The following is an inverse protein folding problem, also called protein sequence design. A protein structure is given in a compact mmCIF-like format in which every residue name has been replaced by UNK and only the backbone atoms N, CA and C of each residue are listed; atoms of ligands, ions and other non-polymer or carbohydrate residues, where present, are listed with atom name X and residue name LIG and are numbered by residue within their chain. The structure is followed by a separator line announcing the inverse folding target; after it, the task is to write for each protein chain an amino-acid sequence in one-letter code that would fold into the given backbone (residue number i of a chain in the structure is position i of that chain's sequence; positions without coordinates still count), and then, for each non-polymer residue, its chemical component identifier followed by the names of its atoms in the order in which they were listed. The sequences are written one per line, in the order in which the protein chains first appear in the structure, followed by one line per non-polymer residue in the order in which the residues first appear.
data_IF_333628253942
#
_entry.id   IF_333628253942
#
_cell.length_a   1.000
_cell.length_b   1.000
_cell.length_c   1.000
_cell.angle_alpha   90.00
_cell.angle_beta   90.00
_cell.angle_gamma   90.00
#
_symmetry.space_group_name_H-M   'P 1'
#
loop_
_entity.id
_entity.type
_entity.pdbx_description
1 polymer ?
#
# COMPACT_ATOMS: atom_id res chain seq x y z
N UNK A 1 16.48 24.52 5.43
CA UNK A 1 16.60 24.32 3.89
C UNK A 1 17.27 22.88 4.01
N UNK A 2 15.94 22.01 3.10
CA UNK A 2 16.21 20.24 3.16
C UNK A 2 15.69 20.10 2.33
N UNK A 3 15.73 21.25 1.20
CA UNK A 3 15.42 20.93 -0.44
C UNK A 3 16.01 20.47 -1.43
N UNK A 4 15.98 19.31 -1.55
CA UNK A 4 16.82 18.34 -2.84
C UNK A 4 17.62 17.33 -2.21
N UNK A 5 17.27 16.77 -1.34
CA UNK A 5 17.82 15.39 -1.28
C UNK A 5 17.07 14.24 -1.56
N UNK A 6 17.55 13.03 -2.64
CA UNK A 6 16.71 11.59 -2.68
C UNK A 6 16.05 11.26 -2.03
N UNK A 7 15.15 10.29 -1.45
CA UNK A 7 14.46 9.70 -0.35
C UNK A 7 14.85 8.50 -0.03
N UNK A 8 16.07 7.78 -0.77
CA UNK A 8 16.80 6.77 -0.16
C UNK A 8 17.61 6.72 0.40
N UNK A 9 17.49 5.38 1.51
CA UNK A 9 18.12 5.33 2.78
C UNK A 9 18.56 3.70 2.54
N UNK A 10 19.46 3.57 3.46
CA UNK A 10 19.79 2.18 3.97
C UNK A 10 18.57 1.49 4.71
N UNK A 11 18.72 0.13 4.53
CA UNK A 11 17.46 -0.50 5.09
C UNK A 11 16.03 -0.74 4.52
N UNK A 12 15.56 0.50 3.33
CA UNK A 12 14.34 0.67 3.28
C UNK A 12 13.68 -0.46 2.33
N UNK A 13 13.01 -1.51 2.99
CA UNK A 13 11.78 -2.48 2.47
C UNK A 13 11.56 -1.70 0.95
N UNK A 14 11.78 -2.51 -0.52
CA UNK A 14 11.23 -2.29 -1.36
C UNK A 14 10.33 -3.50 -2.33
N UNK A 15 9.99 -2.79 -3.38
CA UNK A 15 9.42 -3.53 -4.43
C UNK A 15 9.23 -2.70 -5.69
N UNK A 16 8.92 -4.01 -6.88
CA UNK A 16 8.95 -2.96 -8.70
C UNK A 16 8.29 -1.90 -8.30
N UNK A 17 9.47 -1.15 -8.62
CA UNK A 17 8.35 0.33 -9.41
C UNK A 17 7.71 -0.05 -10.60
N UNK A 18 7.45 1.81 -11.19
CA UNK A 18 7.30 1.76 -12.51
C UNK A 18 8.01 1.63 -13.64
N UNK A 19 9.16 2.03 -13.38
CA UNK A 19 10.22 1.71 -14.43
C UNK A 19 10.72 0.58 -14.62
N UNK A 20 10.39 -0.37 -14.15
CA UNK A 20 11.59 -1.57 -14.00
C UNK A 20 11.46 -2.36 -15.04
N UNK A 21 12.77 -2.91 -15.60
CA UNK A 21 12.88 -3.38 -17.19
C UNK A 21 13.35 -4.53 -16.83
N UNK A 22 13.50 -5.50 -16.08
CA UNK A 22 14.38 -6.54 -15.63
C UNK A 22 13.56 -7.62 -15.64
N UNK A 23 14.33 -9.01 -15.45
CA UNK A 23 13.34 -10.18 -15.91
C UNK A 23 12.83 -10.20 -15.07
N UNK A 24 10.94 -10.57 -16.22
CA UNK A 24 9.73 -11.23 -15.77
C UNK A 24 9.70 -12.41 -14.24
N UNK A 25 10.52 -12.79 -14.19
CA UNK A 25 10.60 -14.24 -13.28
C UNK A 25 10.48 -13.97 -11.34
N UNK A 26 11.05 -12.30 -11.47
CA UNK A 26 10.66 -12.55 -9.52
C UNK A 26 9.35 -11.52 -10.13
N UNK A 27 8.73 -12.33 -9.05
CA UNK A 27 7.29 -11.98 -8.57
C UNK A 27 7.61 -10.61 -8.33
N UNK A 28 5.61 -9.23 -8.81
CA UNK A 28 5.73 -7.77 -8.92
C UNK A 28 5.79 -7.59 -7.24
N UNK A 29 5.36 -8.54 -6.48
CA UNK A 29 4.90 -8.52 -5.08
C UNK A 29 6.31 -8.65 -4.43
N UNK A 30 7.74 -9.23 -4.80
CA UNK A 30 8.56 -9.77 -4.49
C UNK A 30 9.38 -8.24 -3.34
N UNK A 31 9.26 -8.84 -1.89
CA UNK A 31 10.21 -7.79 -1.06
C UNK A 31 11.63 -7.81 -1.53
N UNK A 32 12.29 -6.96 -1.66
CA UNK A 32 13.73 -6.65 -1.40
C UNK A 32 14.16 -5.66 -0.10
N UNK A 33 15.70 -5.29 0.38
CA UNK A 33 16.03 -4.65 1.11
C UNK A 33 17.31 -3.45 0.61
N UNK A 34 17.27 -2.26 0.48
CA UNK A 34 18.26 -1.44 0.04
C UNK A 34 19.63 -1.72 0.98
N UNK A 35 20.79 -1.87 -0.04
CA UNK A 35 21.88 -2.01 1.22
C UNK A 35 22.92 -1.40 0.79
N UNK A 36 23.22 -0.74 -0.49
CA UNK A 36 23.62 0.63 -0.39
C UNK A 36 23.44 1.48 -1.30
N UNK A 37 23.76 3.00 -1.02
CA UNK A 37 23.05 3.81 -2.08
C UNK A 37 24.43 4.63 -2.65
N UNK A 38 24.24 5.08 -3.58
CA UNK A 38 25.52 5.90 -4.20
C UNK A 38 25.80 7.14 -3.56
N UNK A 39 26.91 7.28 -3.38
CA UNK A 39 27.93 8.36 -2.71
C UNK A 39 27.66 7.97 -1.46
N UNK A 40 27.23 7.31 -0.89
CA UNK A 40 27.26 6.69 0.44
C UNK A 40 28.89 6.09 0.64
N UNK A 41 30.01 6.57 1.78
CA UNK A 41 30.89 6.07 1.95
C UNK A 41 30.88 4.54 2.07
N UNK A 42 31.83 3.83 0.97
CA UNK A 42 32.23 2.64 0.80
C UNK A 42 31.50 1.83 -0.21
N UNK A 43 30.57 2.58 -0.90
CA UNK A 43 29.37 2.28 -1.66
C UNK A 43 30.01 1.64 -3.03
N UNK A 44 29.88 0.88 -3.72
CA UNK A 44 29.75 0.27 -5.11
C UNK A 44 28.96 0.89 -6.05
N UNK A 45 27.58 1.23 -5.91
CA UNK A 45 26.80 1.78 -6.33
C UNK A 45 26.94 2.74 -7.32
N UNK A 46 26.60 2.08 -8.46
CA UNK A 46 26.57 3.98 -9.70
C UNK A 46 26.12 4.71 -9.38
N UNK A 47 26.10 6.08 -10.42
CA UNK A 47 25.61 7.14 -9.43
C UNK A 47 24.18 7.00 -9.46
N UNK A 48 23.11 7.61 -8.91
CA UNK A 48 21.92 7.56 -8.93
C UNK A 48 21.25 6.17 -9.21
N UNK A 49 22.00 5.25 -8.40
CA UNK A 49 21.09 3.79 -8.47
C UNK A 49 21.41 3.48 -6.34
N UNK A 50 20.97 1.95 -6.58
CA UNK A 50 20.46 1.58 -4.93
C UNK A 50 21.02 0.05 -5.16
N UNK A 51 21.87 -0.42 -4.08
CA UNK A 51 22.15 -1.79 -4.58
C UNK A 51 20.70 -2.82 -3.39
N UNK A 52 20.39 -3.49 -4.15
CA UNK A 52 19.25 -4.36 -2.95
C UNK A 52 19.09 -5.82 -3.17
N UNK A 53 19.25 -6.38 -2.06
CA UNK A 53 19.42 -7.62 -1.90
C UNK A 53 17.76 -8.18 -1.54
N UNK A 54 17.26 -8.75 -2.34
CA UNK A 54 15.84 -9.76 -2.57
C UNK A 54 15.69 -10.74 -1.53
N UNK A 55 14.23 -10.58 -0.52
CA UNK A 55 14.19 -11.81 -0.03
C UNK A 55 14.41 -13.23 0.09
N UNK A 56 14.70 -13.44 -1.35
CA UNK A 56 15.43 -14.79 -2.35
C UNK A 56 17.05 -15.07 -1.76
N UNK A 57 17.50 -13.79 -1.51
CA UNK A 57 18.77 -13.72 -1.74
C UNK A 57 19.56 -12.93 -2.79
N UNK A 58 18.47 -13.12 -4.20
CA UNK A 58 19.28 -12.13 -5.06
C UNK A 58 19.83 -11.15 -5.37
N UNK A 59 20.74 -10.65 -5.61
CA UNK A 59 21.11 -9.47 -5.71
C UNK A 59 20.97 -8.09 -6.81
N UNK A 60 20.86 -6.89 -6.95
CA UNK A 60 21.72 -6.34 -7.71
C UNK A 60 21.52 -4.67 -7.49
N UNK A 61 21.56 -4.09 -9.05
CA UNK A 61 21.61 -2.72 -8.57
C UNK A 61 20.78 -1.63 -9.49
N UNK A 62 19.97 -0.80 -8.62
CA UNK A 62 18.31 -0.48 -9.77
C UNK A 62 18.56 1.02 -9.69
N UNK A 63 17.85 1.34 -10.65
CA UNK A 63 17.88 3.08 -11.28
C UNK A 63 16.75 3.36 -9.77
N UNK A 64 17.79 4.73 -9.54
CA UNK A 64 16.58 5.64 -7.97
C UNK A 64 17.07 6.77 -8.62
N UNK A 65 16.78 6.82 -10.28
CA UNK A 65 16.87 8.11 -11.03
C UNK A 65 17.77 8.22 -11.74
N UNK A 66 18.46 7.32 -12.16
CA UNK A 66 19.79 7.17 -13.41
C UNK A 66 18.67 7.33 -14.67
N UNK A 67 19.34 7.87 -15.61
CA UNK A 67 18.31 8.29 -16.76
C UNK A 67 17.04 8.65 -16.77
N UNK A 68 16.50 9.12 -15.46
CA UNK A 68 14.93 9.57 -15.14
C UNK A 68 14.37 8.66 -15.17
N UNK A 69 15.20 7.59 -14.55
CA UNK A 69 14.26 5.64 -14.40
C UNK A 69 14.56 5.71 -12.58
N UNK A 70 13.30 5.16 -12.81
CA UNK A 70 12.53 4.69 -10.91
C UNK A 70 11.95 2.98 -11.25
N UNK A 71 13.64 2.46 -10.73
CA UNK A 71 13.09 1.03 -10.96
C UNK A 71 12.45 0.70 -9.23
N UNK A 72 12.13 1.22 -8.35
CA UNK A 72 11.96 0.79 -6.97
C UNK A 72 10.76 1.60 -6.30
N UNK A 73 9.83 1.12 -5.87
CA UNK A 73 8.92 1.62 -4.88
C UNK A 73 9.13 1.40 -3.88
N UNK A 74 8.94 2.20 -2.48
CA UNK A 74 9.51 2.05 -0.88
C UNK A 74 8.13 1.82 -0.46
N UNK A 75 7.94 0.00 -0.13
CA UNK A 75 7.13 -0.20 0.53
C UNK A 75 6.69 0.02 2.38
N UNK A 76 8.28 -0.21 3.20
CA UNK A 76 8.16 0.33 4.04
C UNK A 76 9.74 1.09 4.47
N UNK A 77 9.16 2.23 5.61
CA UNK A 77 10.75 3.15 5.99
C UNK A 77 11.22 2.85 7.14
N UNK A 78 10.83 1.66 7.62
CA UNK A 78 10.85 1.18 9.02
C UNK A 78 12.60 0.37 8.87
N UNK A 79 13.44 1.02 9.86
CA UNK A 79 14.92 1.09 10.16
C UNK A 79 15.48 0.39 11.34
N UNK A 80 14.57 -0.46 12.28
CA UNK A 80 14.90 -0.36 13.55
C UNK A 80 14.52 -0.15 14.78
N UNK A 81 14.99 0.41 15.38
CA UNK A 81 14.31 1.07 16.70
C UNK A 81 14.79 2.59 16.41
N UNK A 82 16.03 2.96 15.41
CA UNK A 82 16.30 4.17 15.22
C UNK A 82 15.53 5.07 14.35
N UNK A 83 14.53 3.82 13.75
CA UNK A 83 14.03 4.42 12.34
C UNK A 83 12.83 5.71 12.51
N UNK A 84 12.44 5.78 11.39
CA UNK A 84 10.83 6.79 11.63
C UNK A 84 9.79 6.12 12.77
N UNK A 85 9.75 7.53 13.34
CA UNK A 85 8.41 7.64 14.48
C UNK A 85 7.55 8.53 14.37
N UNK A 86 6.35 8.29 14.60
CA UNK A 86 5.54 9.75 14.43
C UNK A 86 4.53 9.58 16.38
N UNK A 87 5.47 9.90 17.20
CA UNK A 87 5.47 10.16 18.40
C UNK A 87 4.07 10.93 18.81
N UNK A 88 3.41 10.41 19.75
CA UNK A 88 2.41 10.30 20.39
C UNK A 88 0.97 10.28 19.01
N UNK A 89 1.54 9.91 18.34
CA UNK A 89 0.09 9.44 17.05
C UNK A 89 -0.40 7.79 17.23
N UNK A 90 -1.12 7.50 17.85
CA UNK A 90 -1.56 6.15 17.42
C UNK A 90 -2.44 5.98 16.41
N UNK A 91 -2.46 5.00 15.93
CA UNK A 91 -3.13 4.24 14.60
C UNK A 91 -4.41 3.74 15.39
N UNK A 92 -5.35 4.35 14.51
CA UNK A 92 -7.18 4.10 14.72
C UNK A 92 -7.41 2.76 14.15
N UNK A 93 -6.55 1.87 13.27
CA UNK A 93 -6.97 0.90 13.07
C UNK A 93 -6.61 -0.57 14.24
N UNK A 94 -5.43 -0.37 14.36
CA UNK A 94 -4.99 -1.38 15.00
C UNK A 94 -4.75 -0.72 16.11
N UNK A 95 -4.97 0.54 17.09
CA UNK A 95 -4.57 0.69 18.21
C UNK A 95 -3.13 0.90 19.14
N UNK A 96 -2.40 0.56 17.64
CA UNK A 96 -0.81 0.53 18.36
C UNK A 96 -0.22 1.96 18.48
N UNK A 97 0.12 2.13 19.48
CA UNK A 97 0.81 3.56 19.81
C UNK A 97 1.92 3.81 19.04
N UNK A 98 2.45 5.06 18.61
CA UNK A 98 3.19 5.67 17.70
C UNK A 98 3.66 4.69 16.62
N UNK A 99 3.30 5.70 15.67
CA UNK A 99 3.12 5.24 14.22
C UNK A 99 4.56 4.79 13.82
N UNK A 100 5.40 3.76 13.50
CA UNK A 100 6.53 2.84 12.81
C UNK A 100 6.56 3.38 11.48
N UNK A 101 7.08 4.09 11.04
CA UNK A 101 7.04 4.53 9.46
C UNK A 101 6.48 5.30 8.55
N UNK A 102 5.72 4.91 7.74
CA UNK A 102 4.68 5.92 7.38
C UNK A 102 3.34 6.18 8.19
N UNK A 103 3.35 7.48 7.95
CA UNK A 103 1.65 8.06 8.78
C UNK A 103 0.41 8.23 7.66
N UNK A 104 -0.19 7.29 7.48
CA UNK A 104 -0.94 8.23 6.59
C UNK A 104 -2.62 8.52 7.32
N UNK A 105 -2.82 9.76 7.32
CA UNK A 105 -3.37 10.84 7.61
C UNK A 105 -4.59 11.10 6.89
N UNK A 106 -6.08 10.50 7.48
CA UNK A 106 -7.40 10.95 6.46
C UNK A 106 -7.25 12.64 6.59
N UNK A 107 -7.33 12.98 5.35
CA UNK A 107 -7.92 14.54 5.44
C UNK A 107 -9.04 15.16 5.62
N UNK A 108 -10.40 13.99 5.34
CA UNK A 108 -11.61 14.60 5.63
C UNK A 108 -11.92 14.12 6.96
N UNK A 109 -10.93 12.65 7.53
CA UNK A 109 -11.19 12.90 9.34
C UNK A 109 -10.19 13.63 10.06
N UNK A 110 -10.34 14.64 10.71
CA UNK A 110 -9.12 15.20 11.31
C UNK A 110 -8.57 13.90 12.58
N UNK A 111 -9.30 13.06 13.41
CA UNK A 111 -8.64 12.61 14.09
C UNK A 111 -8.74 11.10 13.57
N UNK A 112 -8.18 10.51 12.48
CA UNK A 112 -8.07 9.23 11.87
C UNK A 112 -6.70 9.35 11.17
N UNK A 113 -5.82 8.54 11.85
CA UNK A 113 -4.11 8.56 11.34
C UNK A 113 -4.23 6.83 11.67
N UNK A 114 -3.65 6.18 10.29
CA UNK A 114 -3.49 5.44 10.12
C UNK A 114 -2.15 4.55 10.24
N UNK A 115 -1.54 3.30 10.22
CA UNK A 115 -0.10 2.67 10.08
C UNK A 115 -0.39 2.20 9.06
N UNK A 116 0.85 1.73 7.59
CA UNK A 116 0.80 1.09 6.63
C UNK A 116 -0.10 -0.06 6.86
N UNK A 117 0.15 -0.93 7.58
CA UNK A 117 -0.24 -2.35 7.57
C UNK A 117 -2.55 -1.77 7.47
N UNK A 118 -2.72 -0.83 8.50
CA UNK A 118 -3.93 -0.86 8.31
C UNK A 118 -4.84 0.19 7.44
N UNK A 119 -3.75 1.09 6.45
CA UNK A 119 -4.17 1.77 5.26
C UNK A 119 -4.36 0.73 3.84
N UNK A 120 -3.29 0.02 3.97
CA UNK A 120 -3.20 -1.19 2.77
C UNK A 120 -3.95 -2.04 3.24
N UNK A 121 -5.10 -2.20 4.13
CA UNK A 121 -5.94 -3.56 4.58
C UNK A 121 -7.36 -2.89 4.90
N UNK A 122 -7.59 -1.81 4.16
CA UNK A 122 -8.97 -1.06 3.91
C UNK A 122 -9.33 -0.84 4.92
N UNK A 123 -8.90 -0.14 6.27
CA UNK A 123 -9.22 -0.11 7.29
C UNK A 123 -9.47 1.54 7.01
N UNK A 124 -10.85 2.06 7.61
CA UNK A 124 -11.03 3.24 7.21
C UNK A 124 -11.99 3.44 5.54
N UNK A 125 -12.87 4.48 5.79
CA UNK A 125 -13.46 4.62 4.08
C UNK A 125 -12.38 4.90 3.01
N UNK A 126 -12.41 3.85 2.00
CA UNK A 126 -11.44 3.93 1.07
C UNK A 126 -12.17 5.08 -0.06
N UNK A 127 -13.59 5.91 -0.08
CA UNK A 127 -13.10 7.38 -0.32
C UNK A 127 -12.77 8.35 -0.10
N UNK A 128 -12.29 8.02 1.82
CA UNK A 128 -11.30 8.87 2.04
C UNK A 128 -10.08 9.23 1.48
N UNK A 129 -9.73 11.03 1.11
CA UNK A 129 -8.54 11.77 1.20
C UNK A 129 -7.23 10.98 2.05
N UNK A 130 -6.49 10.79 1.72
CA UNK A 130 -4.84 10.54 2.58
C UNK A 130 -3.74 11.77 2.37
N UNK A 131 -3.30 11.69 3.29
CA UNK A 131 -1.95 12.40 2.92
C UNK A 131 -0.59 11.34 3.61
N UNK A 132 0.00 10.63 3.09
CA UNK A 132 1.38 10.01 3.58
C UNK A 132 2.11 11.07 3.74
N UNK A 133 2.60 10.93 5.26
CA UNK A 133 3.86 11.42 6.00
C UNK A 133 5.27 10.38 5.78
N UNK A 134 6.37 10.45 5.03
CA UNK A 134 7.54 9.87 4.55
C UNK A 134 8.39 9.94 6.24
N UNK A 135 8.30 11.10 6.86
CA UNK A 135 8.89 11.10 7.98
C UNK A 135 7.94 12.53 8.97
N UNK A 136 8.36 12.57 10.00
CA UNK A 136 7.36 13.70 11.19
C UNK A 136 7.23 14.58 10.13
N UNK A 137 8.64 15.55 9.61
CA UNK A 137 8.90 16.58 9.46
C UNK A 137 8.42 16.86 7.96
N UNK A 138 8.22 15.85 7.46
CA UNK A 138 7.53 15.85 5.58
C UNK A 138 6.25 16.42 5.30
N UNK A 139 6.54 17.27 4.24
CA UNK A 139 5.12 18.14 3.82
C UNK A 139 3.88 17.26 3.97
N UNK A 140 4.53 16.09 3.74
CA UNK A 140 3.30 14.80 2.81
C UNK A 140 2.57 15.22 1.90
N UNK A 141 2.46 13.93 1.47
CA UNK A 141 1.87 13.57 -0.07
C UNK A 141 0.81 13.41 0.08
N UNK A 142 -0.28 13.96 -0.56
CA UNK A 142 -1.44 13.42 -1.20
C UNK A 142 -1.36 12.43 -2.24
N UNK A 143 -1.88 11.23 -1.17
CA UNK A 143 -2.49 10.08 -2.11
C UNK A 143 -3.16 9.71 -2.82
N UNK A 144 -3.09 9.75 -4.32
CA UNK A 144 -3.96 9.89 -5.17
C UNK A 144 -3.84 8.71 -6.34
N UNK A 145 -4.60 7.97 -6.48
CA UNK A 145 -6.08 7.56 -6.85
C UNK A 145 -6.41 7.42 -5.71
N UNK A 146 -7.97 7.66 -5.06
CA UNK A 146 -8.32 7.10 -3.79
C UNK A 146 -8.26 5.72 -3.80
N UNK A 147 -8.37 5.12 -2.77
CA UNK A 147 -8.22 4.05 -2.51
C UNK A 147 -9.70 2.79 -3.24
N UNK A 148 -10.84 3.80 -2.82
CA UNK A 148 -11.90 3.20 -3.70
C UNK A 148 -11.63 2.88 -5.15
N UNK A 149 -10.76 3.85 -5.85
CA UNK A 149 -10.33 3.62 -7.23
C UNK A 149 -9.14 2.67 -7.64
N UNK A 150 -9.07 2.69 -6.79
CA UNK A 150 -7.15 1.65 -6.46
C UNK A 150 -7.20 0.26 -6.57
N UNK A 151 -8.88 -0.37 -6.71
CA UNK A 151 -8.71 -1.76 -5.55
C UNK A 151 -8.06 -2.82 -6.81
N UNK A 152 -8.00 -2.32 -8.40
CA UNK A 152 -7.22 -3.13 -9.37
C UNK A 152 -5.88 -3.33 -8.88
N UNK A 153 -5.71 -2.23 -8.54
CA UNK A 153 -3.78 -1.86 -8.43
C UNK A 153 -3.21 -2.36 -7.08
N UNK A 154 -3.85 -2.97 -6.12
CA UNK A 154 -3.58 -4.29 -4.95
C UNK A 154 -2.84 -5.40 -4.96
N UNK A 155 -1.40 -5.37 -4.68
CA UNK A 155 -0.79 -6.59 -5.23
C UNK A 155 -0.42 -6.99 -3.52
N UNK A 156 -0.35 -8.47 -4.08
CA UNK A 156 0.27 -9.45 -2.75
C UNK A 156 1.54 -9.46 -2.45
N UNK A 157 2.06 -8.85 -1.36
CA UNK A 157 3.44 -8.94 -1.22
C UNK A 157 4.34 -10.51 -0.71
N UNK A 158 5.26 -10.29 -1.18
CA UNK A 158 5.73 -11.58 -1.12
C UNK A 158 7.29 -11.78 -0.32
N UNK A 159 7.22 -12.40 0.33
CA UNK A 159 8.54 -12.15 1.02
C UNK A 159 8.84 -12.83 2.33
N UNK A 160 9.72 -12.40 3.28
CA UNK A 160 9.73 -12.86 4.68
C UNK A 160 8.82 -12.02 5.54
N UNK A 161 7.57 -12.48 5.42
CA UNK A 161 6.64 -12.24 6.50
C UNK A 161 6.40 -13.54 7.38
N UNK A 162 5.45 -13.15 8.49
CA UNK A 162 5.39 -13.84 9.46
C UNK A 162 4.54 -15.94 9.09
N UNK A 163 5.38 -17.06 9.34
CA UNK A 163 5.07 -17.88 8.76
C UNK A 163 5.79 -18.32 8.02
N UNK A 164 6.74 -17.57 7.16
CA UNK A 164 7.85 -17.61 5.81
C UNK A 164 8.86 -18.93 7.09
N UNK A 165 9.76 -19.79 5.62
CA UNK A 165 10.47 -20.31 6.20
C UNK A 165 11.77 -19.48 5.53
N UNK A 166 12.93 -19.31 6.59
CA UNK A 166 14.02 -18.86 5.82
C UNK A 166 15.44 -19.39 6.07
N UNK A 167 16.50 -19.29 5.81
CA UNK A 167 17.95 -19.59 6.09
C UNK A 167 18.89 -18.09 6.57
N UNK A 168 19.93 -18.69 6.76
CA UNK A 168 21.05 -17.51 7.04
C UNK A 168 21.12 -16.95 6.01
N UNK A 169 20.89 -15.24 5.71
CA UNK A 169 21.17 -14.58 4.79
C UNK A 169 22.78 -14.40 4.31
N UNK A 170 22.88 -12.93 3.45
CA UNK A 170 24.11 -12.47 2.99
C UNK A 170 25.03 -11.92 4.50
N UNK A 171 24.31 -11.21 5.28
CA UNK A 171 24.70 -10.50 6.56
C UNK A 171 24.86 -11.66 7.77
N UNK A 172 24.42 -12.61 7.51
CA UNK A 172 24.91 -13.25 8.58
C UNK A 172 26.05 -13.24 9.55
N UNK A 173 26.13 -13.29 10.94
CA UNK A 173 26.83 -13.06 12.10
C UNK A 173 26.51 -14.09 12.95
N UNK A 174 25.90 -15.05 13.40
CA UNK A 174 25.22 -15.75 14.23
C UNK A 174 25.54 -17.09 14.91
N UNK A 175 27.31 -17.54 14.49
CA UNK A 175 27.64 -18.57 14.51
C UNK A 175 26.60 -19.43 13.62
N UNK A 176 26.43 -20.79 14.37
CA UNK A 176 25.49 -21.62 14.26
C UNK A 176 23.93 -21.97 14.84
N UNK A 177 23.61 -20.52 15.27
CA UNK A 177 22.24 -20.55 16.08
C UNK A 177 21.65 -21.61 14.78
N UNK A 178 21.51 -21.04 14.07
CA UNK A 178 20.23 -21.67 12.99
C UNK A 178 20.29 -23.08 12.73
N UNK A 179 21.85 -24.08 13.61
CA UNK A 179 22.42 -25.04 13.50
C UNK A 179 23.37 -25.81 12.21
N UNK A 180 23.13 -24.98 11.35
CA UNK A 180 24.63 -24.76 10.46
C UNK A 180 24.07 -23.92 8.96
N UNK A 181 24.82 -23.98 8.05
CA UNK A 181 24.65 -23.64 6.78
C UNK A 181 23.42 -24.65 6.04
N UNK A 182 22.45 -24.14 5.66
CA UNK A 182 21.41 -25.10 4.77
C UNK A 182 20.27 -24.91 5.73
N UNK A 183 20.33 -25.12 7.32
CA UNK A 183 18.87 -25.43 7.92
C UNK A 183 17.96 -24.14 7.76
N UNK A 184 16.84 -24.97 8.15
CA UNK A 184 15.69 -23.57 7.81
C UNK A 184 15.04 -23.30 9.42
N UNK A 185 14.89 -22.37 9.38
CA UNK A 185 13.28 -21.74 10.58
C UNK A 185 12.30 -20.82 10.04
N UNK A 186 11.66 -20.85 10.68
CA UNK A 186 10.43 -20.58 10.68
C UNK A 186 10.20 -19.09 11.24
N UNK A 187 9.85 -17.82 10.32
CA UNK A 187 9.25 -17.07 11.31
C UNK A 187 7.88 -16.70 11.87
N UNK A 188 8.26 -16.52 13.63
CA UNK A 188 7.23 -16.82 14.15
C UNK A 188 6.84 -15.11 14.69
N UNK A 189 7.48 -13.90 14.21
CA UNK A 189 6.94 -13.02 14.58
C UNK A 189 7.91 -11.95 14.11
N UNK A 190 7.52 -10.51 13.49
CA UNK A 190 7.75 -9.67 12.92
C UNK A 190 7.20 -8.19 13.76
N UNK A 191 8.56 -7.57 14.61
CA UNK A 191 7.99 -6.34 15.56
C UNK A 191 7.62 -4.84 14.44
N UNK A 192 6.57 -4.09 14.75
CA UNK A 192 6.87 -3.04 14.11
C UNK A 192 8.00 -1.98 14.00
N UNK A 193 9.51 -2.17 14.44
CA UNK A 193 10.70 -2.03 14.33
C UNK A 193 11.16 -2.56 12.80
N UNK A 194 10.69 -4.10 12.68
CA UNK A 194 11.37 -4.64 11.43
C UNK A 194 12.04 -5.67 12.28
N UNK A 195 12.31 -6.34 13.34
CA UNK A 195 13.24 -7.19 14.28
C UNK A 195 12.21 -8.49 13.80
N UNK A 196 13.10 -9.28 13.31
CA UNK A 196 12.12 -10.61 12.86
C UNK A 196 12.68 -11.86 13.75
N UNK A 197 11.31 -12.47 13.86
CA UNK A 197 11.98 -13.41 15.27
C UNK A 197 11.77 -14.82 14.38
N UNK A 198 12.68 -15.84 14.65
CA UNK A 198 13.01 -17.08 13.69
C UNK A 198 12.93 -18.21 15.03
N UNK A 199 12.04 -19.43 14.79
CA UNK A 199 11.99 -20.36 15.58
C UNK A 199 13.18 -21.29 14.53
N UNK A 200 14.44 -21.94 14.82
CA UNK A 200 14.99 -22.93 14.74
C UNK A 200 14.45 -24.54 14.69
N UNK A 201 15.34 -25.01 14.20
CA UNK A 201 14.83 -26.73 14.22
C UNK A 201 15.20 -27.21 16.05
N UNK A 202 15.95 -26.24 16.29
CA UNK A 202 16.53 -26.37 18.06
C UNK A 202 15.09 -25.90 19.05
N UNK A 203 14.61 -25.36 18.34
CA UNK A 203 13.60 -25.33 19.34
C UNK A 203 14.14 -23.73 20.08
N UNK A 204 15.03 -23.20 19.42
CA UNK A 204 15.32 -21.47 20.02
C UNK A 204 14.32 -20.65 19.30
N UNK A 205 14.51 -19.18 19.40
CA UNK A 205 13.90 -18.34 18.93
C UNK A 205 15.02 -17.24 19.13
N UNK A 206 15.30 -16.36 17.57
CA UNK A 206 15.93 -15.62 18.34
C UNK A 206 15.94 -14.27 17.46
N UNK A 207 15.58 -13.17 17.44
CA UNK A 207 15.64 -12.07 16.50
C UNK A 207 16.70 -11.68 15.59
N UNK A 208 16.52 -11.41 14.28
CA UNK A 208 17.56 -11.16 13.25
C UNK A 208 17.38 -9.96 12.71
N UNK A 209 18.36 -8.78 11.65
CA UNK A 209 18.03 -7.94 11.04
C UNK A 209 17.35 -8.22 9.48
N UNK A 210 16.48 -7.50 9.18
CA UNK A 210 15.94 -7.71 7.94
C UNK A 210 15.44 -6.23 7.13
N UNK A 211 16.91 -5.23 7.11
CA UNK A 211 16.60 -3.95 6.74
C UNK A 211 17.58 -2.84 7.92
N UNK A 212 17.72 -3.00 9.36
CA UNK A 212 18.38 -2.17 10.01
C UNK A 212 19.59 -2.21 9.51
N UNK A 213 20.12 -0.69 9.40
CA UNK A 213 21.66 -0.61 9.23
C UNK A 213 22.04 -0.75 7.81
N UNK A 214 21.15 -1.55 6.96
CA UNK A 214 21.00 -2.40 5.68
C UNK A 214 21.56 -3.49 5.67
N UNK A 215 21.32 -4.28 6.51
CA UNK A 215 21.62 -5.20 7.30
C UNK A 215 20.87 -6.63 6.34
N UNK A 216 20.87 -7.48 6.26
CA UNK A 216 20.12 -9.04 5.63
C UNK A 216 20.24 -10.09 6.26
N UNK A 217 19.93 -10.12 7.24
CA UNK A 217 20.40 -11.93 8.27
C UNK A 217 19.70 -12.94 7.58
N UNK A 218 19.06 -12.77 6.75
CA UNK A 218 18.20 -13.96 6.67
C UNK A 218 17.46 -14.10 4.96
N UNK A 219 17.50 -14.96 4.74
CA UNK A 219 17.01 -15.18 3.31
C UNK A 219 15.99 -16.31 3.30
N UNK A 220 14.57 -16.01 1.99
CA UNK A 220 13.25 -16.93 2.15
C UNK A 220 14.19 -18.18 1.45
N UNK A 221 13.92 -19.23 2.01
CA UNK A 221 13.63 -20.52 1.79
C UNK A 221 12.85 -21.40 0.88
N UNK A 222 11.38 -20.52 1.89
CA UNK A 222 10.23 -21.00 0.88
C UNK A 222 9.52 -19.66 0.74
N UNK A 223 8.69 -19.87 -0.45
CA UNK A 223 7.92 -18.52 -0.84
C UNK A 223 6.66 -18.14 0.20
N UNK A 224 7.09 -17.06 1.14
CA UNK A 224 5.60 -17.10 1.97
C UNK A 224 4.75 -15.76 1.27
N UNK A 225 3.59 -15.64 1.45
CA UNK A 225 2.98 -14.29 0.95
C UNK A 225 2.98 -13.27 2.72
N UNK A 226 2.35 -12.22 2.03
CA UNK A 226 2.44 -11.10 3.33
C UNK A 226 1.22 -10.09 2.87
N UNK A 227 1.17 -9.18 3.42
CA UNK A 227 0.23 -8.65 3.37
C UNK A 227 -0.43 -7.87 1.67
N UNK A 228 -1.35 -7.27 1.52
CA UNK A 228 -1.49 -6.72 0.29
C UNK A 228 -1.14 -5.58 0.27
N UNK A 229 -0.67 -4.59 -0.33
CA UNK A 229 -0.77 -3.48 -0.95
C UNK A 229 -1.01 -2.67 -2.01
N UNK A 230 -1.28 -1.28 -2.12
CA UNK A 230 -1.37 -0.38 -2.99
C UNK A 230 -0.50 -0.31 -3.83
N UNK A 231 0.04 -0.42 -5.00
CA UNK A 231 1.45 -0.17 -5.48
C UNK A 231 1.52 1.28 -5.79
N UNK A 232 0.30 1.59 -6.63
CA UNK A 232 0.46 3.60 -6.50
C UNK A 232 0.79 4.25 -5.59
N UNK A 233 -0.08 4.18 -4.41
CA UNK A 233 0.23 4.78 -3.18
C UNK A 233 1.86 4.61 -2.43
N UNK A 234 2.73 3.95 -3.19
CA UNK A 234 3.97 3.69 -2.21
C UNK A 234 5.03 5.25 -3.33
N UNK A 235 5.48 5.63 -2.12
CA UNK A 235 6.87 6.29 -2.84
C UNK A 235 7.21 5.67 -3.81
N UNK A 236 7.96 6.82 -4.84
CA UNK A 236 9.15 6.02 -5.96
C UNK A 236 10.43 6.30 -4.90
N UNK A 237 11.18 5.09 -5.18
CA UNK A 237 12.49 5.42 -4.66
C UNK A 237 13.56 6.36 -5.44
N UNK A 238 14.33 7.13 -4.60
CA UNK A 238 14.85 8.07 -5.60
C UNK A 238 14.37 9.31 -6.31
N UNK A 239 13.03 9.54 -6.02
CA UNK A 239 12.23 10.60 -6.37
C UNK A 239 12.87 11.71 -5.13
N UNK A 240 12.70 13.26 -6.03
CA UNK A 240 12.70 14.37 -5.01
C UNK A 240 11.75 14.37 -3.58
N UNK A 241 11.99 14.71 -2.23
CA UNK A 241 11.20 14.56 -1.12
C UNK A 241 9.89 15.88 -1.08
N UNK A 242 9.95 16.49 -2.61
CA UNK A 242 9.50 18.02 -2.58
C UNK A 242 7.81 18.01 -3.05
N UNK A 243 7.69 16.40 -3.25
CA UNK A 243 6.13 16.46 -3.83
C UNK A 243 5.96 17.22 -5.58
N UNK A 244 7.07 17.36 -5.60
CA UNK A 244 7.25 18.29 -7.25
C UNK A 244 7.58 17.34 -8.42
N UNK A 245 8.13 16.19 -8.08
CA UNK A 245 8.16 15.24 -8.95
C UNK A 245 6.71 15.08 -9.43
N UNK A 246 6.36 15.52 -10.68
CA UNK A 246 5.17 15.06 -11.21
C UNK A 246 4.63 13.19 -11.28
N UNK A 247 4.02 12.98 -10.55
CA UNK A 247 3.22 11.63 -10.04
C UNK A 247 2.36 11.82 -11.67
N UNK A 248 2.24 12.90 -12.08
CA UNK A 248 1.53 13.37 -13.16
C UNK A 248 1.73 12.97 -14.46
N UNK A 249 2.69 11.61 -14.41
CA UNK A 249 3.13 10.66 -15.79
C UNK A 249 2.37 9.47 -15.97
N UNK A 250 1.45 9.36 -14.76
CA UNK A 250 0.97 8.60 -14.81
C UNK A 250 -0.40 9.16 -14.99
N UNK A 251 -1.06 10.07 -14.04
CA UNK A 251 -2.47 10.59 -13.43
C UNK A 251 -2.85 11.48 -14.19
N UNK A 252 -1.94 12.18 -15.62
CA UNK A 252 -2.31 12.96 -17.10
C UNK A 252 -3.64 12.11 -17.96
N UNK A 253 -3.26 10.94 -18.02
CA UNK A 253 -4.47 10.27 -18.77
C UNK A 253 -5.92 10.25 -18.20
N UNK A 254 -5.91 10.22 -16.83
CA UNK A 254 -7.09 9.64 -15.77
C UNK A 254 -7.73 11.21 -15.45
N UNK A 255 -7.20 12.04 -15.06
CA UNK A 255 -7.80 13.65 -15.77
C UNK A 255 -8.34 14.15 -16.45
N UNK A 256 -8.00 13.72 -17.85
CA UNK A 256 -8.74 13.93 -18.99
C UNK A 256 -9.84 13.34 -19.24
N UNK A 257 -10.54 12.42 -18.53
CA UNK A 257 -11.60 11.64 -18.49
C UNK A 257 -12.88 12.16 -17.79
N UNK A 258 -12.11 13.04 -16.71
CA UNK A 258 -13.32 13.69 -15.98
C UNK A 258 -13.76 15.19 -16.45
N UNK A 259 -13.55 15.77 -17.00
CA UNK A 259 -13.41 17.24 -17.62
C UNK A 259 -14.60 17.13 -18.91
N UNK A 260 -15.16 16.39 -19.33
CA UNK A 260 -15.79 16.11 -20.15
C UNK A 260 -17.32 15.93 -19.89
N UNK A 261 -17.46 15.57 -18.85
CA UNK A 261 -18.82 15.34 -18.34
C UNK A 261 -19.99 16.28 -17.56
N UNK A 262 -19.23 18.09 -17.25
CA UNK A 262 -19.68 18.74 -17.31
C UNK A 262 -20.18 19.71 -17.93
N UNK A 263 -21.24 20.08 -18.41
CA UNK A 263 -21.41 21.05 -19.55
C UNK A 263 -21.59 22.20 -18.46
N UNK A 264 -21.13 23.22 -18.55
CA UNK A 264 -21.79 24.39 -18.31
C UNK A 264 -21.50 25.38 -19.40
N UNK A 265 -22.21 26.04 -20.04
CA UNK A 265 -22.55 27.06 -21.60
C UNK A 265 -21.41 28.21 -20.81
N UNK A 266 -20.34 28.37 -21.60
CA UNK A 266 -19.57 29.97 -21.44
C UNK A 266 -20.81 30.69 -21.95
N UNK A 267 -21.25 31.41 -21.87
CA UNK A 267 -21.66 33.05 -21.96
C UNK A 267 -20.09 33.76 -22.60
N UNK A 268 -20.23 34.52 -23.89
CA UNK A 268 -19.08 34.92 -24.06
C UNK A 268 -19.29 36.48 -23.39
N UNK A 269 -18.14 36.78 -22.84
CA UNK A 269 -17.92 38.40 -22.70
C UNK A 269 -17.01 38.68 -23.07
N UNK A 270 -16.42 39.67 -24.38
CA UNK A 270 -14.82 40.68 -24.68
C UNK A 270 -14.85 41.30 -23.95
N UNK A 271 -13.43 41.60 -23.77
CA UNK A 271 -12.74 42.54 -23.73
C UNK A 271 -11.23 42.18 -23.07
N UNK A 272 -10.31 42.05 -23.97
CA UNK A 272 -8.90 42.90 -24.32
C UNK A 272 -8.49 44.13 -23.01
N UNK A 273 -7.65 43.83 -23.48
CA UNK A 273 -6.44 43.32 -23.63
C UNK A 273 -4.93 43.87 -23.03
N UNK A 274 -3.69 43.26 -23.72
CA UNK A 274 -2.04 43.86 -22.85
C UNK A 274 -1.30 43.20 -22.07
N UNK A 275 -0.42 42.95 -22.49
CA UNK A 275 0.59 42.62 -21.51
C UNK A 275 1.88 43.69 -20.98
N UNK A 276 2.51 43.75 -20.36
CA UNK A 276 3.54 44.26 -20.38
C UNK A 276 4.81 43.62 -19.08
N UNK A 277 5.75 43.24 -19.57
CA UNK A 277 6.93 42.65 -18.40
C UNK A 277 7.42 43.70 -18.33
N UNK A 278 8.22 44.03 -16.64
CA UNK A 278 9.40 44.18 -16.59
C UNK A 278 9.73 44.66 -15.20
N UNK A 279 11.16 43.77 -14.78
CA UNK A 279 12.11 44.03 -13.70
C UNK A 279 11.90 44.82 -12.32
N UNK A 280 12.63 44.25 -11.12
CA UNK A 280 12.90 44.80 -9.98
C UNK A 280 13.41 45.98 -9.91
N UNK A 281 13.86 46.25 -8.72
CA UNK A 281 14.43 47.67 -7.90
C UNK A 281 14.62 46.88 -6.46
N UNK A 282 15.70 47.30 -6.14
CA UNK A 282 16.54 46.93 -4.63
C UNK A 282 16.47 48.51 -3.52
N UNK A 283 16.28 48.34 -2.21
CA UNK A 283 16.93 48.86 -1.28
C UNK A 283 16.61 50.66 -0.84
N UNK A 284 16.20 51.05 0.00
CA UNK A 284 16.52 51.73 1.35
C UNK A 284 15.65 53.18 2.08
N UNK A 285 15.52 52.88 2.92
CA UNK A 285 15.96 53.90 4.56
C UNK A 285 14.60 54.76 4.47
N UNK A 286 14.58 54.59 6.33
CA UNK A 286 14.17 55.40 7.37
C UNK A 286 13.66 56.88 7.21
N UNK A 287 12.64 57.19 8.38
CA UNK A 287 12.42 58.38 8.40
C UNK A 287 11.59 58.52 9.50
N UNK A 288 11.45 58.30 11.11
CA UNK A 288 10.85 58.68 12.30
C UNK A 288 10.69 59.75 12.85
N UNK A 289 9.66 60.51 12.82
CA UNK A 289 9.56 60.96 14.58
C UNK A 289 8.34 60.45 15.40
N UNK A 290 8.16 60.14 16.42
CA UNK A 290 7.42 60.36 17.95
C UNK A 290 7.37 61.30 18.31
N UNK A 291 6.72 62.00 19.54
CA UNK A 291 6.28 60.75 20.86
C UNK A 291 4.73 61.21 21.48
N UNK A 292 5.09 59.97 22.36
CA UNK A 292 4.17 59.85 23.29
C UNK A 292 3.96 58.78 24.78
N UNK A 293 4.90 58.67 25.51
CA UNK A 293 5.17 58.32 26.63
C UNK A 293 4.52 57.29 27.73
N UNK A 294 4.62 57.09 28.42
CA UNK A 294 5.24 56.79 29.55
C UNK A 294 5.60 55.04 29.78
N UNK A 295 6.80 55.21 30.55
CA UNK A 295 7.83 54.29 32.10
C UNK A 295 7.56 52.84 32.14
N UNK A 296 8.11 51.93 32.18
CA UNK A 296 9.21 51.45 33.14
C UNK A 296 9.17 50.76 34.15
N UNK A 297 9.93 50.31 34.84
CA UNK A 297 11.44 49.16 34.21
C UNK A 297 11.43 48.15 35.31
N UNK A 298 12.45 47.45 35.26
CA UNK A 298 12.93 45.72 35.53
C UNK A 298 13.37 45.96 36.94
N UNK A 299 13.43 44.24 37.33
CA UNK A 299 14.72 43.72 37.35
C UNK A 299 14.58 42.18 37.40
N UNK A 300 15.96 41.81 37.38
CA UNK A 300 16.09 40.21 37.88
C UNK A 300 16.83 40.22 38.98
N UNK A 301 16.38 39.45 39.15
CA UNK A 301 17.72 38.34 39.93
C UNK A 301 17.99 36.83 39.96
N UNK A 302 19.32 36.30 39.63
CA UNK A 302 19.54 34.92 39.30
C UNK A 302 19.05 34.16 40.91
N UNK A 303 19.41 32.52 40.32
CA UNK A 303 20.16 31.73 41.09
C UNK A 303 18.76 30.60 41.64
N UNK A 304 19.59 29.27 40.82
CA UNK A 304 19.27 27.93 41.88
C UNK A 304 18.35 27.28 42.42
N UNK A 305 18.60 25.73 41.49
CA UNK A 305 17.45 24.58 42.27
C UNK A 305 16.43 24.04 42.19
N UNK A 306 15.87 22.56 41.50
CA UNK A 306 16.03 21.69 41.33
C UNK A 306 14.08 21.83 41.91
N UNK A 307 13.24 20.34 40.61
CA UNK A 307 12.44 19.57 41.14
C UNK A 307 11.17 20.10 41.19
N UNK A 308 10.33 20.06 40.03
CA UNK A 308 8.37 19.70 40.23
C UNK A 308 8.11 19.84 39.28
N UNK A 309 7.14 18.21 39.12
CA UNK A 309 5.92 18.18 37.84
C UNK A 309 5.07 19.84 38.30
N UNK A 310 5.07 20.34 37.33
CA UNK A 310 3.40 21.11 37.09
C UNK A 310 2.41 20.86 35.91
N UNK A 311 1.49 20.30 36.17
CA UNK A 311 0.08 20.28 34.92
C UNK A 311 -0.31 21.33 35.40
N UNK A 312 -0.74 21.83 33.78
CA UNK A 312 -1.67 23.32 33.80
C UNK A 312 -2.92 22.44 33.81
N UNK A 313 -4.50 22.81 34.27
CA UNK A 313 -5.46 22.64 34.02
C UNK A 313 -6.21 23.78 33.57
N UNK A 314 -6.99 23.78 32.11
CA UNK A 314 -7.80 24.79 32.04
C UNK A 314 -8.91 23.99 32.03
N UNK A 315 -9.81 24.97 33.46
CA UNK A 315 -11.35 24.87 33.87
C UNK A 315 -12.04 25.88 33.11
N UNK A 316 -12.87 25.42 32.66
CA UNK A 316 -14.52 25.97 32.79
C UNK A 316 -15.71 25.01 32.79
N UNK A 317 -16.73 24.48 33.51
CA UNK A 317 -17.76 25.12 33.33
C UNK A 317 -18.55 23.66 34.28
N UNK A 318 -19.44 24.66 35.46
CA UNK A 318 -20.17 23.28 36.60
C UNK A 318 -21.52 23.98 36.05
N UNK A 319 -22.18 22.90 35.89
CA UNK A 319 -23.66 22.67 36.16
C UNK A 319 -24.58 21.56 37.11
N UNK A 320 -24.87 21.94 37.87
CA UNK A 320 -25.37 20.75 39.14
C UNK A 320 -26.42 19.69 38.72
N UNK A 321 -25.89 18.70 39.49
CA UNK A 321 -26.92 17.67 39.53
C UNK A 321 -28.13 17.13 39.75
N UNK A 322 -29.02 16.81 38.80
CA UNK A 322 -30.50 16.02 39.34
C UNK A 322 -29.81 14.78 39.08
N UNK A 323 -30.35 13.65 39.52
CA UNK A 323 -30.48 12.32 39.85
C UNK A 323 -30.89 11.24 38.84
N UNK A 324 -30.34 10.03 38.65
CA UNK A 324 -30.51 9.38 37.61
C UNK A 324 -31.82 8.60 37.43
N UNK A 325 -32.54 8.65 35.56
CA UNK A 325 -33.12 7.18 35.34
C UNK A 325 -33.00 6.21 34.99
N UNK A 326 -33.34 4.69 34.95
CA UNK A 326 -32.57 3.57 35.06
C UNK A 326 -31.97 3.42 33.84
N UNK A 327 -30.93 2.66 33.72
CA UNK A 327 -30.12 2.11 33.11
C UNK A 327 -30.90 1.12 31.54
N UNK A 328 -31.01 1.86 30.22
CA UNK A 328 -31.16 1.04 29.04
C UNK A 328 -29.62 1.10 29.08
N UNK A 329 -29.30 -0.26 28.87
CA UNK A 329 -27.89 -1.02 27.90
C UNK A 329 -28.14 -0.48 26.57
N UNK A 330 -26.57 -0.84 26.01
CA UNK A 330 -26.91 -0.44 24.69
C UNK A 330 -26.56 -1.98 23.92
N UNK A 331 -27.54 -2.24 23.23
CA UNK A 331 -27.36 -2.98 22.54
C UNK A 331 -26.18 -3.27 21.47
N UNK A 332 -25.24 -4.10 21.73
CA UNK A 332 -24.02 -4.57 21.04
C UNK A 332 -24.50 -5.00 19.66
N UNK A 333 -24.03 -4.52 18.82
CA UNK A 333 -23.84 -5.23 17.34
C UNK A 333 -22.73 -6.55 17.11
N UNK A 334 -23.43 -7.53 17.14
CA UNK A 334 -22.42 -8.89 17.06
C UNK A 334 -21.05 -8.72 16.76
N UNK A 335 -20.11 -8.60 17.20
CA UNK A 335 -18.69 -9.22 16.88
C UNK A 335 -19.02 -10.18 15.55
N UNK A 336 -18.03 -10.40 14.68
CA UNK A 336 -18.26 -11.04 14.01
C UNK A 336 -16.91 -12.12 14.60
N UNK A 337 -17.37 -13.31 15.03
CA UNK A 337 -17.05 -14.54 15.94
C UNK A 337 -15.85 -14.91 14.65
N UNK A 338 -14.60 -15.50 15.25
CA UNK A 338 -14.22 -16.22 13.94
C UNK A 338 -14.73 -17.65 14.35
N UNK A 339 -15.06 -17.92 13.08
CA UNK A 339 -16.18 -19.60 13.20
C UNK A 339 -15.27 -20.89 13.47
N UNK A 340 -14.02 -20.86 13.39
CA UNK A 340 -13.19 -21.46 13.54
C UNK A 340 -12.21 -22.24 14.62
N UNK A 341 -11.91 -23.08 15.30
CA UNK A 341 -10.99 -23.11 16.35
C UNK A 341 -9.98 -23.95 15.50
N UNK A 342 -9.00 -24.40 16.46
CA UNK A 342 -7.50 -25.65 15.92
C UNK A 342 -7.90 -26.25 16.71
N UNK A 343 -8.55 -27.50 15.39
CA UNK A 343 -8.63 -28.91 15.59
C UNK A 343 -9.71 -29.20 14.73
N UNK A 344 -10.50 -27.77 14.41
CA UNK A 344 -11.99 -28.16 13.64
C UNK A 344 -11.87 -28.95 12.54
N UNK A 345 -12.31 -30.16 12.25
CA UNK A 345 -12.23 -31.04 10.84
C UNK A 345 -13.65 -29.92 9.94
N UNK A 346 -12.80 -29.32 8.74
CA UNK A 346 -13.65 -28.66 7.99
C UNK A 346 -13.32 -29.40 6.45
N UNK A 347 -14.29 -29.48 5.74
CA UNK A 347 -14.57 -30.03 4.28
C UNK A 347 -14.45 -28.72 3.59
N UNK A 348 -13.95 -28.89 2.86
CA UNK A 348 -13.46 -27.90 1.52
C UNK A 348 -14.69 -28.30 0.43
N UNK A 349 -15.46 -27.11 0.09
CA UNK A 349 -16.46 -26.98 -0.94
C UNK A 349 -16.13 -27.38 -2.21
N UNK A 350 -16.45 -28.59 -2.66
CA UNK A 350 -16.11 -29.17 -4.06
C UNK A 350 -17.23 -28.01 -5.03
N UNK A 351 -17.41 -27.28 -4.66
CA UNK A 351 -18.17 -26.05 -5.61
C UNK A 351 -17.29 -25.15 -5.87
N UNK A 352 -16.18 -25.17 -6.85
CA UNK A 352 -15.31 -24.27 -7.13
C UNK A 352 -15.48 -22.57 -7.60
N UNK A 353 -16.95 -22.34 -8.22
CA UNK A 353 -17.39 -21.42 -8.29
C UNK A 353 -17.57 -20.37 -6.76
N UNK A 354 -17.92 -20.74 -5.76
CA UNK A 354 -18.47 -20.60 -4.40
C UNK A 354 -16.92 -20.87 -3.79
N UNK A 355 -15.94 -20.67 -3.92
CA UNK A 355 -14.49 -20.79 -3.54
C UNK A 355 -13.78 -19.53 -4.05
N UNK A 356 -14.16 -19.32 -5.56
CA UNK A 356 -13.10 -18.31 -6.16
C UNK A 356 -13.68 -16.58 -5.59
N UNK A 357 -15.06 -16.57 -5.43
CA UNK A 357 -15.42 -15.26 -4.86
C UNK A 357 -14.70 -14.85 -3.71
N UNK A 358 -14.45 -15.78 -2.41
CA UNK A 358 -14.05 -15.53 -1.00
C UNK A 358 -12.12 -15.54 -1.31
N UNK A 359 -11.80 -16.51 -1.89
CA UNK A 359 -10.32 -16.63 -2.33
C UNK A 359 -9.38 -15.86 -3.16
N UNK A 360 -10.40 -15.37 -4.15
CA UNK A 360 -9.97 -14.48 -5.22
C UNK A 360 -9.22 -12.98 -4.27
N UNK A 361 -10.37 -12.72 -3.81
CA UNK A 361 -10.23 -11.42 -2.66
C UNK A 361 -8.89 -11.36 -1.71
N UNK A 362 -8.28 -12.41 -1.40
CA UNK A 362 -7.47 -12.70 -0.58
C UNK A 362 -5.99 -13.29 -1.13
N UNK A 363 -6.00 -13.71 -2.48
CA UNK A 363 -4.63 -13.21 -3.22
C UNK A 363 -4.26 -14.98 -2.66
N UNK A 364 -4.90 -15.73 -1.72
CA UNK A 364 -4.73 -17.45 -1.67
C UNK A 364 -4.56 -18.54 -2.80
N UNK A 365 -5.72 -18.09 -4.18
CA UNK A 365 -6.23 -18.95 -4.69
C UNK A 365 -4.66 -19.49 -6.29
N UNK A 366 -3.96 -20.84 -5.80
CA UNK A 366 -2.92 -21.57 -6.50
C UNK A 366 -3.58 -22.63 -7.07
N UNK A 367 -3.04 -22.72 -8.49
CA UNK A 367 -3.60 -24.20 -9.61
C UNK A 367 -3.82 -25.06 -8.78
N UNK A 368 -3.19 -25.41 -7.73
CA UNK A 368 -2.42 -26.97 -7.11
C UNK A 368 -3.92 -27.56 -6.30
N UNK A 369 -4.76 -26.32 -6.12
CA UNK A 369 -5.74 -26.55 -4.91
C UNK A 369 -6.90 -27.29 -5.92
N UNK A 370 -6.86 -27.31 -7.64
CA UNK A 370 -7.69 -27.83 -8.40
C UNK A 370 -7.33 -29.54 -8.29
N UNK A 371 -6.43 -30.16 -7.49
CA UNK A 371 -6.32 -31.02 -7.77
C UNK A 371 -6.36 -32.25 -6.42
N UNK A 372 -7.43 -32.81 -6.14
CA UNK A 372 -8.27 -33.95 -5.37
C UNK A 372 -8.13 -35.21 -6.05
N UNK A 373 -6.55 -35.89 -6.31
CA UNK A 373 -6.78 -37.52 -6.31
C UNK A 373 -7.66 -37.91 -5.98
N UNK A 374 -8.85 -38.65 -5.97
CA UNK A 374 -9.56 -39.72 -5.29
C UNK A 374 -8.66 -40.89 -5.84
N UNK A 375 -8.29 -42.33 -4.43
CA UNK A 375 -8.32 -43.19 -4.96
C UNK A 375 -8.99 -44.13 -4.65
N UNK A 376 -9.45 -45.03 -5.44
CA UNK A 376 -10.85 -46.13 -5.13
C UNK A 376 -11.21 -46.96 -3.74
N UNK A 377 -12.34 -46.67 -3.73
CA UNK A 377 -13.10 -47.95 -2.81
C UNK A 377 -14.68 -48.58 -3.34
N UNK A 378 -14.50 -49.52 -3.31
CA UNK A 378 -15.41 -50.32 -4.57
C UNK A 378 -17.04 -50.61 -4.83
N UNK A 379 -16.98 -49.96 -5.65
CA UNK A 379 -18.64 -51.00 -6.48
C UNK A 379 -19.47 -51.20 -5.53
N UNK A 380 -20.98 -50.38 -5.78
CA UNK A 380 -22.48 -51.13 -5.91
C UNK A 380 -22.79 -50.90 -7.67
N UNK A 381 -23.52 -51.83 -7.78
CA UNK A 381 -24.18 -51.42 -9.28
C UNK A 381 -25.44 -51.09 -9.45
N UNK A 382 -25.73 -50.43 -10.37
CA UNK A 382 -26.84 -49.27 -10.47
C UNK A 382 -28.54 -49.60 -10.96
N UNK A 383 -29.24 -49.14 -10.35
CA UNK A 383 -30.96 -49.19 -11.26
C UNK A 383 -31.62 -47.73 -11.55
N UNK A 384 -31.98 -48.03 -12.71
CA UNK A 384 -32.24 -46.96 -13.59
C UNK A 384 -33.38 -46.01 -13.60
N UNK A 385 -33.47 -45.03 -13.41
CA UNK A 385 -34.58 -43.95 -13.93
C UNK A 385 -34.43 -42.39 -13.74
N UNK A 386 -33.93 -41.51 -14.59
CA UNK A 386 -34.52 -40.25 -15.18
C UNK A 386 -33.21 -39.70 -15.76
N UNK A 387 -33.24 -40.11 -17.17
CA UNK A 387 -32.48 -39.27 -18.13
C UNK A 387 -33.43 -37.64 -18.13
N UNK A 388 -33.23 -36.91 -17.47
CA UNK A 388 -33.84 -35.65 -18.22
C UNK A 388 -32.82 -34.85 -18.82
N UNK A 389 -33.18 -34.29 -19.96
CA UNK A 389 -32.41 -34.26 -21.48
C UNK A 389 -31.40 -32.98 -20.62
N UNK A 390 -30.31 -32.95 -21.66
CA UNK A 390 -29.23 -32.12 -21.14
C UNK A 390 -29.51 -30.48 -21.36
N UNK A 391 -29.48 -29.81 -20.63
CA UNK A 391 -29.77 -28.31 -20.79
C UNK A 391 -29.05 -28.21 -21.35
N UNK A 392 -29.64 -26.92 -22.68
CA UNK A 392 -28.79 -26.28 -23.59
C UNK A 392 -27.76 -25.17 -23.36
N UNK A 393 -26.83 -25.19 -24.21
CA UNK A 393 -25.50 -24.51 -24.04
C UNK A 393 -26.50 -23.00 -24.39
N UNK A 394 -26.16 -22.04 -22.73
CA UNK A 394 -26.42 -20.93 -22.67
C UNK A 394 -26.10 -20.06 -23.20
N UNK A 395 -26.71 -19.01 -24.34
CA UNK A 395 -26.08 -17.85 -24.52
C UNK A 395 -24.86 -17.51 -23.94
N UNK A 396 -23.97 -16.46 -24.08
CA UNK A 396 -23.03 -16.10 -23.28
C UNK A 396 -23.40 -14.88 -22.72
N UNK A 397 -23.43 -14.57 -21.54
CA UNK A 397 -23.35 -13.43 -20.87
C UNK A 397 -22.86 -12.18 -20.44
N UNK A 398 -23.41 -10.76 -21.55
CA UNK A 398 -22.40 -9.15 -21.09
C UNK A 398 -21.47 -9.56 -20.16
N UNK A 399 -20.33 -10.05 -20.30
CA UNK A 399 -19.29 -9.39 -18.98
C UNK A 399 -18.99 -7.92 -17.90
N UNK A 400 -20.11 -7.10 -19.21
CA UNK A 400 -19.82 -5.67 -18.58
C UNK A 400 -21.43 -5.51 -17.65
N UNK A 401 -22.16 -5.78 -18.26
CA UNK A 401 -23.52 -5.71 -17.17
C UNK A 401 -24.12 -6.78 -16.78
N UNK A 402 -23.63 -8.00 -17.33
CA UNK A 402 -24.36 -9.26 -16.51
C UNK A 402 -25.89 -9.46 -16.66
N UNK A 403 -26.95 -8.61 -17.42
CA UNK A 403 -27.61 -8.89 -17.34
C UNK A 403 -28.60 -8.71 -18.76
N UNK A 404 -27.71 -8.93 -19.77
CA UNK A 404 -27.96 -9.29 -20.99
C UNK A 404 -27.16 -9.92 -21.92
N UNK A 405 -27.84 -10.83 -22.42
CA UNK A 405 -26.89 -11.74 -23.53
C UNK A 405 -25.20 -11.10 -24.53
N UNK A 406 -24.16 -11.38 -24.66
CA UNK A 406 -23.21 -10.98 -25.28
C UNK A 406 -23.69 -11.20 -26.77
N UNK A 407 -23.92 -10.02 -27.39
CA UNK A 407 -23.93 -10.12 -28.86
C UNK A 407 -23.59 -9.28 -30.06
N UNK A 408 -22.15 -8.48 -29.30
CA UNK A 408 -21.26 -8.20 -30.36
C UNK A 408 -20.28 -8.73 -30.47
N UNK A 409 -19.87 -8.58 -31.96
CA UNK A 409 -18.40 -8.92 -31.93
C UNK A 409 -17.70 -7.76 -31.74
N UNK A 410 -16.45 -7.77 -31.73
CA UNK A 410 -15.26 -6.61 -31.95
C UNK A 410 -14.21 -6.79 -32.53
N UNK A 411 -14.13 -6.04 -34.06
CA UNK A 411 -13.33 -6.20 -35.38
C UNK A 411 -11.78 -5.32 -35.37
N UNK A 412 -10.86 -5.86 -35.25
CA UNK A 412 -10.50 -6.93 -36.14
C UNK A 412 -10.38 -7.95 -35.09
N UNK A 413 -10.64 -8.37 -34.10
CA UNK A 413 -10.30 -9.46 -32.85
C UNK A 413 -11.68 -10.02 -33.16
N UNK A 414 -12.24 -9.84 -32.87
CA UNK A 414 -13.58 -11.31 -33.69
C UNK A 414 -14.07 -11.49 -32.48
N UNK A 415 -13.70 -11.31 -31.10
CA UNK A 415 -14.28 -11.38 -29.85
C UNK A 415 -15.46 -11.19 -29.75
N UNK A 416 -16.62 -11.88 -28.82
CA UNK A 416 -18.16 -11.79 -28.25
C UNK A 416 -18.15 -11.32 -26.63
N UNK A 417 -17.74 -10.38 -26.18
CA UNK A 417 -18.16 -10.34 -24.86
C UNK A 417 -19.32 -9.51 -24.08
N UNK A 418 -19.91 -8.19 -24.64
CA UNK A 418 -20.94 -7.92 -24.24
C UNK A 418 -22.16 -7.58 -25.11
N UNK A 419 -23.07 -6.94 -24.32
CA UNK A 419 -24.19 -6.75 -25.18
C UNK A 419 -23.90 -5.40 -26.03
N UNK A 420 -25.17 -4.81 -26.71
CA UNK A 420 -25.01 -3.85 -27.61
C UNK A 420 -24.57 -2.47 -27.13
N UNK A 421 -25.68 -2.30 -26.00
CA UNK A 421 -25.52 -0.83 -24.95
C UNK A 421 -23.83 -0.75 -24.69
N UNK A 422 -22.95 -2.01 -24.04
CA UNK A 422 -21.93 -2.01 -23.15
C UNK A 422 -20.93 -2.04 -24.18
N UNK A 423 -21.21 -2.06 -25.34
CA UNK A 423 -19.89 -2.58 -26.76
C UNK A 423 -19.86 -0.78 -26.85
N UNK A 424 -20.40 0.20 -26.56
CA UNK A 424 -20.31 1.48 -27.01
C UNK A 424 -19.39 2.52 -26.18
N UNK A 425 -19.00 1.42 -25.09
CA UNK A 425 -18.48 1.96 -23.66
C UNK A 425 -16.97 2.53 -23.67
N UNK A 426 -16.57 1.57 -24.14
CA UNK A 426 -15.23 1.11 -24.41
C UNK A 426 -14.83 1.09 -26.32
N UNK A 427 -13.49 1.67 -26.38
CA UNK A 427 -13.04 1.23 -27.59
C UNK A 427 -12.15 0.68 -27.76
N UNK A 428 -12.09 -0.59 -26.78
CA UNK A 428 -10.85 -1.21 -27.01
C UNK A 428 -11.61 -2.62 -26.50
N UNK A 429 -11.05 -3.99 -27.24
CA UNK A 429 -11.71 -5.07 -26.83
C UNK A 429 -11.66 -5.44 -25.01
N UNK A 430 -13.22 -5.89 -24.61
CA UNK A 430 -12.60 -6.87 -23.20
C UNK A 430 -11.44 -8.01 -22.84
N UNK A 431 -11.91 -8.71 -24.12
CA UNK A 431 -10.95 -9.95 -23.74
C UNK A 431 -9.45 -9.90 -24.18
N UNK A 432 -9.55 -9.18 -24.90
CA UNK A 432 -7.75 -9.07 -25.70
C UNK A 432 -6.76 -7.46 -26.02
N UNK A 433 -8.18 -6.81 -25.20
CA UNK A 433 -7.41 -5.06 -25.33
C UNK A 433 -6.77 -4.63 -26.49
N UNK A 434 -7.02 -5.30 -27.29
CA UNK A 434 -6.89 -4.38 -28.66
C UNK A 434 -8.02 -3.42 -29.05
N UNK A 435 -7.16 -2.90 -30.15
CA UNK A 435 -8.11 -1.19 -30.12
C UNK A 435 -8.96 -1.80 -31.36
N UNK A 436 -10.49 -1.52 -31.23
CA UNK A 436 -11.83 -1.87 -31.78
C UNK A 436 -12.03 -0.63 -32.88
N UNK A 437 -11.95 -1.20 -34.09
CA UNK A 437 -12.37 -0.24 -35.22
C UNK A 437 -13.80 -0.62 -35.68
N UNK A 438 -14.66 -1.20 -35.23
CA UNK A 438 -15.64 -1.59 -35.77
C UNK A 438 -16.51 -2.64 -34.70
N UNK A 439 -18.07 -2.25 -33.91
CA UNK A 439 -18.52 -3.43 -33.34
C UNK A 439 -19.67 -3.87 -34.41
N UNK A 440 -20.02 -5.19 -34.26
CA UNK A 440 -21.09 -6.17 -35.43
C UNK A 440 -21.68 -6.70 -34.27
N UNK A 441 -22.80 -6.66 -34.50
CA UNK A 441 -24.09 -6.72 -34.28
C UNK A 441 -24.26 -8.63 -34.50
N UNK A 442 -23.95 -9.84 -33.76
CA UNK A 442 -24.47 -11.14 -34.40
C UNK A 442 -25.27 -11.43 -33.69
N UNK A 443 -26.27 -11.87 -34.54
CA UNK A 443 -27.46 -12.92 -33.63
C UNK A 443 -27.39 -14.03 -34.35
N UNK A 444 -27.03 -14.75 -32.94
CA UNK A 444 -26.76 -16.62 -32.65
C UNK A 444 -28.31 -16.80 -32.52
N UNK A 445 -28.59 -17.95 -33.52
CA UNK A 445 -30.30 -18.34 -33.36
C UNK A 445 -30.53 -18.56 -31.43
#
# INVERSE_FOLDING_TARGET
MESGRSNAKLGLRVVRGPHWRYDNQIASGLMGTVVEIDGQGGSRAPAKTVAVIWDTGDTGFYRAGYGNAYDLHIYENVQGQGGVVHEFTTCNGCHEKEIVGFRWKCVDCPAIDLCTRCYMSDKHDLAHTFIRYETRWSAGVRVLPLRCNSQNDKRLAQGIFKGAIVSRGQDWRNGNQDGGAGKTGQVVDITKWGDVFVRWMSGNVYPYRLGANGKVELKLAERCCGNIYYKSHLPVLGALGDGTVDNNCFQRVILKAVRKHNGVSKSTNQNGGNGCEVKGADVGNAGNPAPGIHRAGYTAPKNNYEAGHMTIINVASQVSALRPPPTMTPVRPPAQENLFKLGDQVKISVDYSKLLRPQDGHGCFLDSMKEVSDSPTPAQNPTPANVRPAHALGKPECIICVEKSANVAFVPCGHVACCQACSRLFGRCPICRGDVGSCLRIFVP
#
